data_IF_047081797696
#
_entry.id   IF_047081797696
#
_cell.length_a   1.000
_cell.length_b   1.000
_cell.length_c   1.000
_cell.angle_alpha   90.00
_cell.angle_beta   90.00
_cell.angle_gamma   90.00
#
_symmetry.space_group_name_H-M   'P 1'
#
loop_
_entity.id
_entity.type
_entity.pdbx_description
1 polymer ?
#
# COMPACT_ATOMS: atom_id res chain seq x y z
N UNK A 1 23.94 -0.68 16.70
CA UNK A 1 23.28 -1.42 15.97
C UNK A 1 21.82 -1.12 15.75
N UNK A 2 21.08 -0.04 15.09
CA UNK A 2 20.60 0.41 14.46
C UNK A 2 19.09 -0.61 14.83
N UNK A 3 18.10 -0.25 15.78
CA UNK A 3 17.05 -1.66 15.48
C UNK A 3 16.20 -2.01 14.81
N UNK A 4 15.87 -2.77 14.36
CA UNK A 4 14.99 -2.62 12.55
C UNK A 4 13.60 -1.81 12.33
N UNK A 5 13.04 -1.41 13.69
CA UNK A 5 11.66 -0.23 14.26
C UNK A 5 12.38 1.27 14.03
N UNK A 6 13.63 1.22 13.77
CA UNK A 6 14.67 2.84 13.54
C UNK A 6 15.02 2.76 12.06
N UNK A 7 15.51 1.68 11.36
CA UNK A 7 15.73 1.65 9.99
C UNK A 7 14.98 2.85 9.40
N UNK A 8 15.64 3.49 8.40
CA UNK A 8 15.47 4.10 7.45
C UNK A 8 15.97 3.54 5.91
N UNK A 9 14.58 3.83 4.71
CA UNK A 9 15.37 3.11 3.42
C UNK A 9 17.06 3.52 3.00
N UNK A 10 17.56 3.03 2.09
CA UNK A 10 18.75 3.68 0.89
C UNK A 10 18.55 5.22 0.40
N UNK A 11 16.77 5.08 -0.66
CA UNK A 11 16.09 5.54 -1.15
C UNK A 11 15.11 6.37 -0.92
N UNK A 12 15.22 7.29 -1.22
CA UNK A 12 13.74 7.97 -0.73
C UNK A 12 12.76 7.17 -1.75
N UNK A 13 11.28 6.99 -1.07
CA UNK A 13 10.22 6.16 -1.60
C UNK A 13 9.40 6.81 -2.27
N UNK A 14 9.38 8.32 -2.24
CA UNK A 14 8.75 9.49 -3.27
C UNK A 14 9.17 9.11 -4.36
N UNK A 15 10.50 9.34 -4.91
CA UNK A 15 11.07 9.07 -5.91
C UNK A 15 11.36 7.78 -6.66
N UNK A 16 11.46 7.06 -5.87
CA UNK A 16 11.48 5.71 -6.59
C UNK A 16 9.71 5.59 -7.21
N UNK A 17 8.52 6.06 -6.28
CA UNK A 17 7.48 5.76 -6.97
C UNK A 17 7.19 6.60 -8.15
N UNK A 18 7.47 7.59 -8.49
CA UNK A 18 7.96 9.60 -9.71
C UNK A 18 8.32 8.30 -10.94
N UNK A 19 9.70 7.51 -10.52
CA UNK A 19 10.86 7.02 -11.00
C UNK A 19 10.18 6.38 -11.90
N UNK A 20 10.11 5.04 -11.38
CA UNK A 20 9.36 3.89 -11.37
C UNK A 20 7.86 3.13 -11.26
N UNK A 21 6.86 3.74 -10.64
CA UNK A 21 5.79 3.82 -10.44
C UNK A 21 4.59 4.24 -12.05
N UNK A 22 5.34 4.70 -12.88
CA UNK A 22 4.83 4.64 -13.88
C UNK A 22 3.23 5.66 -13.83
N UNK A 23 3.54 6.90 -13.38
CA UNK A 23 2.45 7.75 -13.33
C UNK A 23 1.73 7.41 -12.24
N UNK A 24 1.61 6.77 -10.81
CA UNK A 24 0.55 6.23 -9.92
C UNK A 24 0.82 7.02 -9.20
N UNK A 25 1.96 7.92 -8.82
CA UNK A 25 1.57 9.10 -7.85
C UNK A 25 0.47 9.88 -8.18
N UNK A 26 -0.28 9.43 -9.14
CA UNK A 26 -1.14 10.46 -9.20
C UNK A 26 -3.00 9.50 -8.47
N UNK A 27 -2.55 8.37 -8.36
CA UNK A 27 -3.69 7.64 -7.57
C UNK A 27 -2.72 6.06 -7.21
N UNK A 28 -1.76 6.45 -6.45
CA UNK A 28 -1.29 5.28 -5.55
C UNK A 28 -2.07 4.39 -4.47
N UNK A 29 -2.50 3.47 -4.68
CA UNK A 29 -3.47 3.01 -3.59
C UNK A 29 -2.71 1.55 -3.60
N UNK A 30 -2.17 1.65 -2.56
CA UNK A 30 -0.70 0.52 -1.91
C UNK A 30 -1.63 -0.31 -0.62
N UNK A 31 -1.62 -1.59 -0.42
CA UNK A 31 -2.06 -2.60 0.71
C UNK A 31 -0.90 -3.20 0.67
N UNK A 32 -0.70 -3.26 2.44
CA UNK A 32 -0.21 -4.29 2.61
C UNK A 32 -0.78 -4.82 4.00
N UNK A 33 -0.85 -6.35 3.06
CA UNK A 33 -1.77 -7.48 3.90
C UNK A 33 -1.13 -8.52 4.39
N UNK A 34 -1.49 -8.76 5.62
CA UNK A 34 -1.05 -9.88 6.75
C UNK A 34 -0.76 -10.94 6.09
N UNK A 35 0.38 -11.85 5.13
CA UNK A 35 -0.03 -12.95 4.63
C UNK A 35 1.02 -14.03 3.93
N UNK A 36 1.68 -14.99 3.50
CA UNK A 36 1.92 -14.60 2.47
C UNK A 36 2.15 -15.51 1.39
N UNK A 37 0.02 -15.93 1.33
CA UNK A 37 -0.48 -16.23 0.35
C UNK A 37 -1.24 -15.31 -1.03
N UNK A 38 -0.54 -14.67 -1.90
CA UNK A 38 -1.36 -13.97 -3.02
C UNK A 38 -2.16 -14.56 -3.31
N UNK A 39 -2.21 -15.93 -3.74
CA UNK A 39 -3.16 -16.61 -4.60
C UNK A 39 -4.88 -16.93 -3.64
N UNK A 40 -4.68 -17.31 -2.22
CA UNK A 40 -5.57 -17.09 -1.05
C UNK A 40 -6.10 -15.63 -1.03
N UNK A 41 -5.24 -14.07 -0.96
CA UNK A 41 -5.95 -12.65 -1.34
C UNK A 41 -6.62 -12.52 -2.16
N UNK A 42 -5.91 -13.21 -3.52
CA UNK A 42 -6.74 -13.06 -5.29
C UNK A 42 -8.38 -13.58 -4.75
N UNK A 43 -8.23 -14.47 -4.31
CA UNK A 43 -9.69 -15.46 -4.26
C UNK A 43 -10.57 -14.53 -3.31
N UNK A 44 -9.92 -13.74 -2.04
CA UNK A 44 -10.70 -12.63 -1.35
C UNK A 44 -11.43 -11.52 -2.01
N UNK A 45 -10.64 -10.88 -2.68
CA UNK A 45 -10.54 -9.64 -3.80
C UNK A 45 -11.27 -10.38 -4.60
N UNK A 46 -11.64 -11.32 -4.75
CA UNK A 46 -12.98 -12.00 -5.79
C UNK A 46 -12.61 -11.33 -7.18
N UNK A 47 -11.23 -11.66 -7.43
CA UNK A 47 -10.69 -11.32 -8.92
C UNK A 47 -11.04 -12.52 -9.49
N UNK A 48 -11.13 -11.78 -11.27
CA UNK A 48 -11.29 -12.92 -11.87
C UNK A 48 -10.19 -13.56 -12.65
N UNK A 49 -10.16 -14.94 -11.90
CA UNK A 49 -9.09 -15.78 -11.95
C UNK A 49 -8.33 -16.15 -13.38
N UNK A 50 -9.78 -16.31 -14.20
CA UNK A 50 -9.01 -16.26 -15.73
C UNK A 50 -8.44 -14.99 -16.30
N UNK A 51 -8.19 -13.86 -15.75
CA UNK A 51 -7.79 -12.66 -15.77
C UNK A 51 -6.09 -12.56 -15.44
N UNK A 52 -5.66 -13.50 -15.04
CA UNK A 52 -4.41 -14.07 -14.52
C UNK A 52 -3.12 -13.91 -15.52
N UNK A 53 -2.29 -12.84 -15.19
CA UNK A 53 -1.71 -12.12 -15.75
C UNK A 53 0.08 -12.03 -15.05
N UNK A 54 0.92 -12.81 -15.11
CA UNK A 54 2.61 -12.60 -14.61
C UNK A 54 3.14 -11.20 -15.19
N UNK A 55 3.15 -10.26 -14.80
CA UNK A 55 4.05 -9.34 -15.54
C UNK A 55 4.67 -7.95 -14.67
N UNK A 56 5.36 -7.38 -15.24
CA UNK A 56 5.74 -6.11 -14.07
C UNK A 56 5.01 -4.70 -14.39
N UNK A 57 5.10 -3.91 -13.61
CA UNK A 57 4.31 -2.97 -12.90
C UNK A 57 3.97 -2.11 -14.26
N UNK A 58 4.87 -1.87 -15.68
CA UNK A 58 4.41 -1.22 -16.76
C UNK A 58 3.32 -1.66 -17.44
N UNK A 59 3.65 -2.92 -17.96
CA UNK A 59 2.32 -3.59 -18.30
C UNK A 59 1.12 -3.51 -17.68
N UNK A 60 1.26 -3.82 -16.29
CA UNK A 60 0.15 -3.82 -15.31
C UNK A 60 -0.48 -2.54 -15.62
N UNK A 61 -0.04 -1.60 -15.87
CA UNK A 61 -0.82 -0.23 -15.69
C UNK A 61 -1.36 0.23 -16.82
N UNK A 62 -0.45 -0.29 -18.61
CA UNK A 62 -1.34 -0.47 -19.66
C UNK A 62 -2.39 -1.38 -20.07
N UNK A 63 -2.24 -2.83 -19.26
CA UNK A 63 -3.61 -3.31 -19.42
C UNK A 63 -4.17 -2.65 -18.79
N UNK A 64 -4.47 -2.24 -17.68
CA UNK A 64 -5.44 -1.65 -16.81
C UNK A 64 -5.82 -0.49 -17.99
N UNK A 65 -4.41 0.40 -17.81
CA UNK A 65 -5.68 1.82 -18.91
C UNK A 65 -6.37 0.90 -20.30
N UNK A 66 -6.43 0.11 -20.64
CA UNK A 66 -7.01 -0.43 -21.79
C UNK A 66 -8.31 -1.34 -21.55
N UNK A 67 -8.56 -1.61 -20.27
CA UNK A 67 -9.73 -2.45 -19.51
C UNK A 67 -10.53 -1.76 -19.63
N UNK A 68 -11.66 -2.28 -19.77
CA UNK A 68 -13.54 -1.94 -19.57
C UNK A 68 -14.08 -1.52 -17.77
N UNK A 69 -13.07 -2.93 -17.20
CA UNK A 69 -13.84 -2.97 -16.00
C UNK A 69 -12.51 -1.84 -14.99
N UNK A 70 -13.73 -1.71 -13.48
CA UNK A 70 -13.25 -0.77 -12.84
C UNK A 70 -12.24 -0.71 -11.92
N UNK A 71 -12.23 -2.37 -11.71
CA UNK A 71 -11.30 -2.56 -10.82
C UNK A 71 -10.18 -3.46 -10.92
N UNK A 72 -8.86 -3.21 -10.24
CA UNK A 72 -7.94 -4.77 -10.60
C UNK A 72 -6.57 -4.08 -10.07
N UNK A 73 -5.97 -5.40 -9.52
CA UNK A 73 -4.75 -5.46 -8.38
C UNK A 73 -3.65 -6.14 -9.17
N UNK A 74 -2.53 -5.64 -8.67
CA UNK A 74 -0.89 -6.03 -8.97
C UNK A 74 -1.01 -6.57 -7.55
N UNK A 75 -0.44 -8.24 -7.16
CA UNK A 75 -0.61 -8.89 -6.35
C UNK A 75 0.94 -9.52 -5.88
N UNK A 76 1.67 -9.46 -5.00
CA UNK A 76 2.55 -10.62 -5.04
C UNK A 76 3.31 -10.33 -3.98
N UNK A 77 3.89 -10.85 -3.18
CA UNK A 77 5.23 -10.72 -2.21
C UNK A 77 6.08 -9.93 -1.44
N UNK A 78 5.74 -9.39 -0.45
CA UNK A 78 6.79 -8.25 0.09
C UNK A 78 7.51 -8.76 0.96
N UNK A 79 7.08 -9.10 2.01
CA UNK A 79 8.42 -9.46 2.82
C UNK A 79 7.97 -10.44 4.18
N UNK A 80 8.50 -11.73 4.30
CA UNK A 80 8.12 -12.59 5.29
C UNK A 80 7.08 -12.06 6.28
N UNK A 81 5.72 -12.71 6.09
CA UNK A 81 4.54 -12.64 6.74
C UNK A 81 3.31 -11.50 6.04
N UNK A 82 4.04 -11.41 5.31
CA UNK A 82 3.41 -9.85 4.23
C UNK A 82 3.41 -9.46 2.60
N UNK A 83 2.23 -10.19 2.33
CA UNK A 83 2.10 -9.61 0.50
C UNK A 83 1.35 -8.14 0.50
N UNK A 84 2.40 -7.24 -0.73
CA UNK A 84 1.35 -5.92 -1.31
C UNK A 84 0.85 -6.86 -2.55
N UNK A 85 -0.48 -5.72 -2.32
CA UNK A 85 -1.31 -5.37 -3.13
C UNK A 85 -1.58 -4.02 -3.74
N UNK A 86 -0.99 -3.93 -4.95
CA UNK A 86 -1.48 -2.47 -5.60
C UNK A 86 -2.99 -2.25 -6.36
N UNK A 87 -3.53 -1.60 -5.89
CA UNK A 87 -5.00 -1.65 -6.03
C UNK A 87 -5.08 -0.67 -7.38
N UNK A 88 -6.11 -0.73 -8.52
CA UNK A 88 -6.51 -0.07 -9.38
C UNK A 88 -8.03 0.56 -9.43
N UNK A 89 -8.27 1.78 -9.62
CA UNK A 89 -9.50 1.70 -9.70
C UNK A 89 -10.76 1.70 -8.41
N UNK A 90 -10.35 0.96 -7.16
CA UNK A 90 -11.16 1.31 -5.99
C UNK A 90 -10.66 2.06 -5.26
N UNK A 91 -11.89 2.67 -4.35
CA UNK A 91 -11.50 3.68 -3.68
C UNK A 91 -10.92 3.03 -2.37
N UNK A 92 -10.83 4.02 -1.44
CA UNK A 92 -10.27 3.85 0.18
C UNK A 92 -11.57 3.03 0.60
N UNK A 93 -11.65 1.93 1.58
CA UNK A 93 -12.98 1.40 2.49
C UNK A 93 -13.57 0.62 1.43
N UNK A 94 -13.22 0.03 0.15
CA UNK A 94 -14.05 -0.19 -0.90
C UNK A 94 -14.27 -1.93 -0.31
N UNK A 95 -15.45 -2.04 -0.36
CA UNK A 95 -15.65 -3.89 0.28
C UNK A 95 -14.59 -4.79 -0.04
N UNK A 96 -14.40 -4.66 -1.35
CA UNK A 96 -12.94 -6.07 -1.92
C UNK A 96 -11.80 -6.09 -0.75
N UNK A 97 -11.51 -4.59 -0.32
CA UNK A 97 -10.53 -4.04 0.69
C UNK A 97 -10.85 -4.64 1.77
N UNK A 98 -12.04 -4.50 2.31
CA UNK A 98 -12.52 -4.67 3.86
C UNK A 98 -12.86 -6.07 4.14
N UNK A 99 -12.72 -7.27 2.79
CA UNK A 99 -13.28 -8.85 2.66
C UNK A 99 -11.79 -9.35 2.55
N UNK A 100 -10.74 -9.02 3.44
CA UNK A 100 -9.45 -9.57 3.43
C UNK A 100 -9.29 -10.17 4.59
N UNK A 101 -10.13 -10.34 5.52
CA UNK A 101 -10.20 -11.54 6.77
C UNK A 101 -9.58 -11.08 7.58
N UNK A 102 -9.77 -11.89 8.83
CA UNK A 102 -8.99 -11.61 10.06
C UNK A 102 -7.13 -11.47 9.87
N UNK A 103 -6.74 -10.33 9.49
CA UNK A 103 -5.44 -9.65 9.07
C UNK A 103 -5.20 -8.64 9.67
N UNK A 104 -4.24 -8.58 9.30
CA UNK A 104 -3.79 -6.77 9.33
C UNK A 104 -3.50 -6.54 8.11
N UNK A 105 -4.18 -5.19 8.12
CA UNK A 105 -3.91 -4.33 6.35
C UNK A 105 -3.71 -3.25 6.66
N UNK A 106 -2.42 -2.79 6.15
CA UNK A 106 -1.68 -1.22 6.12
C UNK A 106 -2.39 -0.74 4.89
N UNK A 107 -2.91 0.85 4.73
CA UNK A 107 -3.39 1.15 3.55
C UNK A 107 -2.88 2.78 3.21
N UNK A 108 -2.13 2.97 2.47
CA UNK A 108 -1.68 4.15 1.74
C UNK A 108 -2.31 4.49 0.54
N UNK A 109 -3.18 5.93 0.32
CA UNK A 109 -3.86 6.41 -0.72
C UNK A 109 -3.24 7.73 -0.88
N UNK A 110 -2.50 7.94 -2.04
CA UNK A 110 -1.95 9.25 -2.60
C UNK A 110 -2.90 9.33 -4.19
N UNK A 111 -2.73 11.02 -4.29
CA UNK A 111 -2.90 11.43 -5.49
C UNK A 111 -2.54 12.63 -5.34
N UNK A 112 -1.19 12.86 -6.26
CA UNK A 112 -0.02 14.02 -6.58
C UNK A 112 -1.11 15.21 -6.93
N UNK A 113 -1.80 14.92 -8.48
CA UNK A 113 -2.72 15.97 -8.62
C UNK A 113 -3.80 16.86 -7.79
N UNK A 114 -4.08 16.38 -6.50
CA UNK A 114 -4.82 16.78 -5.82
C UNK A 114 -4.05 17.33 -4.95
N UNK A 115 -3.04 16.91 -4.00
CA UNK A 115 -2.22 17.11 -3.14
C UNK A 115 -2.60 16.10 -1.80
N UNK A 116 -3.20 15.30 -2.73
CA UNK A 116 -4.22 14.28 -1.16
C UNK A 116 -3.00 13.21 -0.65
N UNK A 117 -3.50 13.11 0.15
CA UNK A 117 -2.73 11.97 0.72
C UNK A 117 -3.67 11.46 2.44
N UNK A 118 -3.94 10.27 2.14
CA UNK A 118 -5.05 9.69 3.46
C UNK A 118 -3.93 9.72 4.45
N UNK A 119 -4.26 9.74 5.53
CA UNK A 119 -4.13 9.02 6.77
C UNK A 119 -3.38 7.21 6.85
N UNK A 120 -2.18 6.64 7.22
CA UNK A 120 -1.76 5.48 6.96
C UNK A 120 -2.97 4.51 7.87
N UNK A 121 -3.64 4.20 7.48
CA UNK A 121 -4.35 3.12 8.33
C UNK A 121 -4.35 1.48 8.54
N UNK A 122 -4.49 1.43 9.63
CA UNK A 122 -4.95 0.23 10.10
C UNK A 122 -6.42 -0.54 10.12
N UNK A 123 -6.20 -1.57 9.36
CA UNK A 123 -7.47 -2.67 9.35
C UNK A 123 -7.15 -3.26 9.76
N UNK A 124 -8.21 -4.36 10.26
CA UNK A 124 -8.57 -6.15 11.16
C UNK A 124 -10.01 -6.35 10.78
N UNK A 125 -9.99 -7.50 10.23
CA UNK A 125 -11.17 -8.11 9.97
C UNK A 125 -12.71 -6.75 9.18
N UNK A 126 -11.85 -6.14 8.16
CA UNK A 126 -12.33 -5.15 7.52
C UNK A 126 -13.31 -4.09 8.44
N UNK A 127 -12.76 -3.91 9.44
CA UNK A 127 -13.00 -2.90 10.29
C UNK A 127 -11.70 -2.13 10.42
N UNK A 128 -11.40 -0.57 10.52
CA UNK A 128 -10.60 0.29 10.45
C UNK A 128 -10.40 0.48 11.84
N UNK A 129 -9.10 0.05 12.92
CA UNK A 129 -8.68 0.31 13.95
C UNK A 129 -8.18 1.56 14.75
N UNK A 130 -8.14 2.59 13.03
CA UNK A 130 -7.32 4.00 13.78
C UNK A 130 -6.35 3.63 12.84
N UNK A 131 -5.31 4.89 12.85
CA UNK A 131 -4.48 5.18 11.93
C UNK A 131 -3.18 5.31 12.95
N UNK A 132 -1.99 5.13 11.62
CA UNK A 132 -0.37 4.65 12.58
C UNK A 132 0.42 5.91 11.66
N UNK A 133 -0.24 6.67 11.09
CA UNK A 133 0.33 7.97 10.81
C UNK A 133 1.47 8.73 12.11
N UNK A 134 2.71 8.41 11.29
CA UNK A 134 3.61 9.62 12.06
C UNK A 134 3.69 10.44 12.51
N UNK A 135 3.77 10.93 14.00
CA UNK A 135 3.14 11.92 14.40
C UNK A 135 3.78 13.54 14.30
N UNK A 136 2.97 14.35 13.99
CA UNK A 136 3.57 15.52 13.75
C UNK A 136 4.76 16.07 14.51
N UNK A 137 4.89 16.13 15.71
CA UNK A 137 6.11 16.03 16.91
C UNK A 137 6.66 14.63 17.57
N UNK A 138 7.79 14.64 17.92
CA UNK A 138 8.74 13.77 18.19
C UNK A 138 7.91 13.29 20.11
N UNK A 139 7.34 12.15 19.73
CA UNK A 139 6.92 11.38 21.08
C UNK A 139 5.47 11.96 21.13
N UNK A 140 4.63 12.42 19.68
CA UNK A 140 3.13 12.67 19.65
C UNK A 140 2.38 11.83 19.18
N UNK A 141 1.16 12.04 19.99
CA UNK A 141 0.07 11.13 20.09
C UNK A 141 -0.25 10.72 18.84
N UNK A 142 -0.60 8.79 18.61
CA UNK A 142 -1.35 8.01 17.80
C UNK A 142 -2.24 7.36 18.27
N UNK A 143 -3.39 7.00 17.41
CA UNK A 143 -4.39 6.50 17.84
C UNK A 143 -4.17 4.65 18.43
N UNK A 144 -3.37 4.09 17.90
CA UNK A 144 -2.39 2.63 17.89
C UNK A 144 -0.88 3.20 18.69
N UNK A 145 -1.01 3.13 19.94
CA UNK A 145 0.28 3.50 20.67
C UNK A 145 1.12 2.35 20.06
N UNK A 146 0.58 1.20 20.32
CA UNK A 146 1.86 -0.03 19.87
C UNK A 146 2.89 0.29 18.39
N UNK A 147 2.13 0.96 17.65
CA UNK A 147 3.02 1.17 16.77
C UNK A 147 3.87 2.42 16.65
N UNK A 148 3.85 3.25 18.03
CA UNK A 148 5.15 4.38 18.29
C UNK A 148 6.66 4.14 18.14
N UNK A 149 7.04 3.02 18.46
CA UNK A 149 8.50 2.45 18.29
C UNK A 149 8.95 2.74 17.02
N UNK A 150 7.87 2.30 15.70
CA UNK A 150 8.38 2.40 14.71
C UNK A 150 8.05 3.93 14.23
N UNK A 151 8.05 5.19 14.86
CA UNK A 151 8.06 6.46 14.11
C UNK A 151 8.82 7.56 14.54
N UNK A 152 10.41 6.60 15.19
CA UNK A 152 11.22 7.27 15.75
C UNK A 152 12.13 8.20 14.48
N UNK A 153 12.19 9.59 14.33
CA UNK A 153 12.71 9.89 13.31
C UNK A 153 12.06 10.44 11.83
N UNK A 154 10.80 9.97 12.13
CA UNK A 154 9.46 9.95 11.16
C UNK A 154 8.66 11.31 11.12
N UNK A 155 8.98 12.37 11.76
CA UNK A 155 7.83 12.88 12.16
C UNK A 155 7.38 13.97 10.80
N UNK A 156 5.98 14.37 11.37
CA UNK A 156 5.50 14.86 9.69
C UNK A 156 5.82 16.43 9.77
N UNK A 157 6.12 16.57 11.23
CA UNK A 157 6.17 18.44 11.58
C UNK A 157 5.34 19.13 11.09
N UNK A 158 5.20 20.66 11.07
CA UNK A 158 3.41 21.59 11.09
C UNK A 158 3.24 21.51 9.69
N UNK A 159 4.18 21.61 8.68
CA UNK A 159 4.18 22.20 7.32
C UNK A 159 3.74 20.93 6.26
N UNK A 160 2.96 20.72 6.03
CA UNK A 160 2.28 19.02 5.30
C UNK A 160 3.50 19.93 3.91
N UNK A 161 3.83 18.38 3.24
CA UNK A 161 4.52 18.38 2.45
C UNK A 161 4.20 17.10 1.55
N UNK A 162 3.80 16.82 0.95
CA UNK A 162 2.74 15.47 -0.22
C UNK A 162 4.26 14.61 -0.44
N UNK A 163 5.30 14.99 -0.95
CA UNK A 163 6.25 14.20 -0.75
C UNK A 163 7.31 13.79 0.16
N UNK A 164 7.33 14.54 1.37
CA UNK A 164 7.53 14.21 2.22
C UNK A 164 7.05 13.60 3.08
N UNK A 165 6.09 13.70 3.65
CA UNK A 165 5.13 12.65 4.30
C UNK A 165 4.89 11.42 3.60
N UNK A 166 4.58 11.43 2.58
CA UNK A 166 4.46 9.91 1.55
C UNK A 166 5.66 8.87 1.71
N UNK A 167 7.01 9.79 1.59
CA UNK A 167 8.06 9.06 1.98
C UNK A 167 8.29 8.83 3.48
N UNK A 168 7.88 9.20 4.37
CA UNK A 168 7.72 9.07 6.11
C UNK A 168 6.92 7.94 6.31
N UNK A 169 5.52 7.96 5.78
CA UNK A 169 4.78 7.14 6.02
C UNK A 169 4.99 6.25 4.92
N UNK A 170 5.58 5.28 3.70
CA UNK A 170 6.08 4.59 3.10
C UNK A 170 7.19 4.11 3.68
N UNK A 171 7.96 4.93 4.55
CA UNK A 171 9.08 4.34 5.72
C UNK A 171 8.51 4.02 6.75
N UNK A 172 7.48 3.60 7.52
CA UNK A 172 7.11 3.56 8.39
C UNK A 172 6.63 2.58 8.44
N UNK A 173 5.57 2.21 7.40
CA UNK A 173 5.10 0.52 6.77
C UNK A 173 6.25 -0.07 6.36
N UNK A 174 7.45 0.21 6.05
CA UNK A 174 8.92 -0.72 5.78
C UNK A 174 9.37 -0.84 7.14
N UNK A 175 9.45 -0.62 8.10
CA UNK A 175 9.76 -0.51 9.38
C UNK A 175 8.80 -2.22 10.14
N UNK A 176 7.46 -1.48 10.10
CA UNK A 176 6.35 -2.80 10.48
C UNK A 176 6.94 -3.84 9.75
N UNK A 177 6.67 -3.66 8.12
CA UNK A 177 6.50 -4.98 7.60
C UNK A 177 7.91 -5.60 7.48
N UNK A 178 9.17 -5.22 7.96
CA UNK A 178 10.22 -5.17 7.95
C UNK A 178 10.84 -5.45 5.92
N UNK A 179 10.31 -4.63 5.38
CA UNK A 179 11.31 -3.99 4.44
C UNK A 179 10.54 -2.71 3.81
N UNK A 180 11.38 -2.13 2.83
CA UNK A 180 11.43 -1.00 2.40
C UNK A 180 10.72 -1.30 0.97
N UNK A 181 10.54 -0.17 0.04
CA UNK A 181 10.27 -0.46 -1.56
C UNK A 181 11.68 0.09 -1.49
N UNK A 182 12.22 -1.04 -2.98
CA UNK A 182 13.53 -0.63 -3.15
C UNK A 182 13.50 -0.80 -4.88
N UNK A 183 14.21 -0.93 -5.50
CA UNK A 183 14.11 -0.77 -7.31
C UNK A 183 13.71 -2.10 -7.74
N UNK A 184 14.22 -3.48 -7.06
CA UNK A 184 14.00 -4.31 -6.87
C UNK A 184 12.28 -4.71 -6.43
N UNK A 185 11.40 -4.35 -6.14
CA UNK A 185 10.33 -3.93 -5.94
C UNK A 185 9.18 -3.32 -6.62
N UNK A 186 10.04 -2.53 -7.23
CA UNK A 186 9.31 -1.85 -8.12
C UNK A 186 9.51 -1.80 -9.40
N UNK A 187 10.64 -2.86 -10.26
CA UNK A 187 10.86 -3.59 -11.16
C UNK A 187 9.94 -4.92 -10.97
N UNK A 188 9.60 -5.96 -10.04
CA UNK A 188 9.35 -7.17 -9.25
C UNK A 188 8.46 -7.81 -10.79
N UNK A 189 8.06 -8.97 -10.99
CA UNK A 189 7.10 -9.87 -11.71
C UNK A 189 6.40 -10.46 -10.52
N UNK A 190 4.86 -9.68 -10.69
CA UNK A 190 3.64 -10.04 -9.96
C UNK A 190 2.57 -10.14 -10.51
N UNK A 191 1.15 -11.35 -9.68
CA UNK A 191 0.42 -11.48 -10.46
C UNK A 191 -0.55 -10.20 -10.57
N UNK A 192 -1.22 -9.83 -11.74
CA UNK A 192 -2.03 -8.65 -12.35
C UNK A 192 -3.24 -10.07 -12.58
N UNK A 193 -4.25 -9.15 -11.74
CA UNK A 193 -6.03 -9.92 -11.82
C UNK A 193 -6.70 -8.72 -11.99
N UNK A 194 -8.13 -8.58 -12.57
CA UNK A 194 -9.17 -7.83 -12.86
C UNK A 194 -10.09 -8.33 -11.57
N UNK A 195 -10.57 -7.30 -11.59
CA UNK A 195 -12.06 -7.32 -10.27
C UNK A 195 -13.14 -7.02 -10.93
N UNK A 196 -14.09 -7.78 -11.61
CA UNK A 196 -15.28 -7.99 -12.09
C UNK A 196 -16.06 -7.08 -11.43
N UNK A 197 -16.95 -5.91 -12.14
CA UNK A 197 -17.57 -4.42 -11.28
C UNK A 197 -19.22 -5.19 -10.89
N UNK A 198 -18.98 -6.67 -11.10
CA UNK A 198 -20.45 -6.81 -10.40
C UNK A 198 -19.84 -8.44 -9.15
N UNK A 199 -18.41 -8.16 -8.76
CA UNK A 199 -18.09 -8.74 -7.76
C UNK A 199 -18.25 -7.99 -6.33
N UNK A 200 -18.95 -7.10 -6.40
CA UNK A 200 -18.55 -5.77 -5.23
C UNK A 200 -20.29 -5.07 -5.51
N UNK A 201 -20.92 -5.31 -6.15
CA UNK A 201 -22.21 -4.70 -6.94
C UNK A 201 -23.01 -5.37 -5.39
N UNK A 202 -23.84 -4.10 -5.05
CA UNK A 202 -24.95 -4.62 -4.24
C UNK A 202 -26.18 -5.30 -5.49
#
# INVERSE_FOLDING_TARGET
>A
MTQPEQALPAENQWDLMVEHGHGLQNGFHGLWVEGDDPEELSRLLRVDQDSRLECDLETATEVYGSTRERGAVWIGPHAPGWTHVLVFGLHPYHPAILNLGKRRVFEIFCREELGELDPLNLYYDGAQLGDVTPPYDQGGDMDLPEYLPYTLGLELGETRSLKRDMHLMASMVGRITGRFTDRDWWTATRTFYRIPDKAWGT
#
